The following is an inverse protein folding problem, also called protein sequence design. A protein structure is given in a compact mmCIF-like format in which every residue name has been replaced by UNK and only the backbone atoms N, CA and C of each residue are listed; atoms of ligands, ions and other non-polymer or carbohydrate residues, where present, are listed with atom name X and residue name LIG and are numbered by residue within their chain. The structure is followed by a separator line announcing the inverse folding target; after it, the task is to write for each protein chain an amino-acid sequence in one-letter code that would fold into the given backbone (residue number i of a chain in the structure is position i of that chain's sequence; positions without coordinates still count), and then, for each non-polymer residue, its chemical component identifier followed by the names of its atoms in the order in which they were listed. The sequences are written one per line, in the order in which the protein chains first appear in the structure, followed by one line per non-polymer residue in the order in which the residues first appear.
data_IF_642399879912
#
_entry.id   IF_642399879912
#
_cell.length_a   1.000
_cell.length_b   1.000
_cell.length_c   1.000
_cell.angle_alpha   90.00
_cell.angle_beta   90.00
_cell.angle_gamma   90.00
#
_symmetry.space_group_name_H-M   'P 1'
#
loop_
_entity.id
_entity.type
_entity.pdbx_description
1 polymer ?
#
# COMPACT_ATOMS: atom_id res chain seq x y z
N UNK A 1 0.55 9.97 17.48
CA UNK A 1 0.51 8.68 16.60
C UNK A 1 -1.09 8.55 16.03
N UNK A 2 -1.93 9.13 16.75
CA UNK A 2 -3.43 8.68 16.75
C UNK A 2 -3.99 9.34 15.40
N UNK A 3 -3.59 11.07 15.04
CA UNK A 3 -3.61 11.78 13.92
C UNK A 3 -3.21 11.28 12.54
N UNK A 4 -2.10 10.72 12.71
CA UNK A 4 -1.47 10.07 11.61
C UNK A 4 -2.24 9.06 10.77
N UNK A 5 -2.85 7.90 11.78
CA UNK A 5 -3.38 6.47 11.45
C UNK A 5 -4.76 7.24 11.28
N UNK A 6 -5.60 8.13 11.80
CA UNK A 6 -6.71 8.58 11.45
C UNK A 6 -6.63 9.51 9.74
N UNK A 7 -5.98 10.31 9.73
CA UNK A 7 -5.81 11.15 8.62
C UNK A 7 -5.00 10.00 7.24
N UNK A 8 -4.45 9.15 7.52
CA UNK A 8 -4.19 7.80 7.01
C UNK A 8 -5.46 7.09 6.43
N UNK A 9 -6.24 6.45 7.35
CA UNK A 9 -7.20 6.09 7.33
C UNK A 9 -8.24 6.68 6.05
N UNK A 10 -8.58 7.79 6.81
CA UNK A 10 -9.87 8.96 5.84
C UNK A 10 -9.49 8.76 4.36
N UNK A 11 -7.70 9.17 3.99
CA UNK A 11 -7.66 9.25 2.95
C UNK A 11 -7.53 8.27 1.78
N UNK A 12 -7.05 7.02 2.42
CA UNK A 12 -7.00 5.62 1.90
C UNK A 12 -9.04 5.35 1.59
N UNK A 13 -9.53 5.73 2.33
CA UNK A 13 -11.51 5.55 2.32
C UNK A 13 -11.70 6.21 0.87
N UNK A 14 -11.22 7.52 1.00
CA UNK A 14 -11.41 8.42 -0.68
C UNK A 14 -10.85 7.94 -1.58
N UNK A 15 -9.79 7.52 -1.53
CA UNK A 15 -8.62 6.94 -2.85
C UNK A 15 -9.44 5.23 -2.90
N UNK A 16 -10.36 4.26 -1.85
CA UNK A 16 -10.41 2.76 -2.38
C UNK A 16 -12.16 3.32 -3.30
N UNK A 17 -12.87 4.86 -2.62
CA UNK A 17 -14.30 4.74 -3.57
C UNK A 17 -13.81 5.62 -4.92
N UNK A 18 -12.26 6.05 -5.18
CA UNK A 18 -12.09 6.49 -6.28
C UNK A 18 -12.07 8.39 -6.62
N UNK A 19 -12.49 8.86 -5.26
CA UNK A 19 -12.88 10.50 -5.06
C UNK A 19 -11.34 11.27 -4.97
N UNK A 20 -10.17 9.98 -5.19
CA UNK A 20 -8.99 10.73 -5.02
C UNK A 20 -7.86 9.82 -5.62
N UNK A 21 -6.34 10.37 -6.04
CA UNK A 21 -5.46 9.25 -7.25
C UNK A 21 -4.80 9.38 -6.05
N UNK A 22 -3.21 8.66 -6.43
CA UNK A 22 -2.44 8.13 -5.62
C UNK A 22 -1.69 9.78 -5.35
N UNK A 23 -1.48 10.32 -6.00
CA UNK A 23 -0.51 11.38 -5.69
C UNK A 23 -0.95 12.35 -5.11
N UNK A 24 -2.42 12.71 -4.88
CA UNK A 24 -3.15 13.69 -4.38
C UNK A 24 -2.85 13.17 -3.26
N UNK A 25 -2.81 11.90 -2.85
CA UNK A 25 -2.97 10.95 -1.66
C UNK A 25 -2.36 11.22 -0.83
N UNK A 26 -0.73 11.13 -1.30
CA UNK A 26 0.78 11.22 -0.84
C UNK A 26 0.93 12.16 -0.56
N UNK A 27 0.28 13.35 -1.43
CA UNK A 27 0.78 14.84 -1.22
C UNK A 27 0.04 15.48 0.04
N UNK A 28 -1.18 15.14 0.20
CA UNK A 28 -2.16 15.78 1.01
C UNK A 28 -2.13 15.28 2.53
N UNK A 29 -0.98 14.27 2.53
CA UNK A 29 -0.92 13.31 4.18
C UNK A 29 -0.86 14.07 4.89
N UNK A 30 0.89 14.40 4.54
CA UNK A 30 1.90 15.01 5.56
C UNK A 30 1.24 17.02 6.01
N UNK A 31 0.47 16.94 4.65
CA UNK A 31 -0.25 18.22 4.50
C UNK A 31 -1.23 18.25 6.20
N UNK A 32 -2.25 17.72 5.88
CA UNK A 32 -3.35 17.47 6.36
C UNK A 32 -3.08 17.10 8.14
N UNK A 33 -1.75 16.33 8.53
CA UNK A 33 -1.35 15.66 9.73
C UNK A 33 -0.61 17.19 10.28
N UNK A 34 -0.06 17.82 9.26
CA UNK A 34 1.03 18.97 10.53
C UNK A 34 -0.40 19.92 10.26
N UNK A 35 -1.51 20.53 9.53
CA UNK A 35 -2.43 21.23 9.75
C UNK A 35 -3.31 20.52 11.12
N UNK A 36 -3.27 19.60 11.15
CA UNK A 36 -4.40 18.92 12.34
C UNK A 36 -3.61 19.61 13.63
N UNK A 37 -2.17 19.08 13.66
CA UNK A 37 -1.23 19.53 14.91
C UNK A 37 -1.20 21.09 15.05
N UNK A 38 -1.32 21.84 14.23
CA UNK A 38 -1.26 23.31 15.00
C UNK A 38 -0.02 23.96 13.61
N UNK A 39 0.29 23.01 12.85
CA UNK A 39 1.75 23.58 12.52
C UNK A 39 1.70 24.19 10.59
N UNK A 40 1.87 24.91 10.94
CA UNK A 40 1.67 25.61 9.21
C UNK A 40 2.37 24.53 8.09
N UNK A 41 2.14 24.31 7.27
CA UNK A 41 2.85 23.18 6.51
C UNK A 41 3.51 24.20 5.20
N UNK A 42 4.87 24.00 5.33
CA UNK A 42 5.63 24.71 4.42
C UNK A 42 6.09 23.41 2.69
N UNK A 43 5.88 23.96 1.98
CA UNK A 43 5.45 23.01 0.91
C UNK A 43 6.95 22.18 0.49
N UNK A 44 7.92 22.57 0.63
CA UNK A 44 9.08 22.19 0.23
C UNK A 44 9.58 20.88 1.59
N UNK A 45 9.15 21.32 2.97
CA UNK A 45 8.82 20.17 4.13
C UNK A 45 7.98 19.15 3.60
N UNK A 46 6.38 19.72 3.25
CA UNK A 46 5.60 18.57 3.11
C UNK A 46 6.01 17.55 1.97
N UNK A 47 6.74 17.54 0.97
CA UNK A 47 6.92 17.51 -0.11
C UNK A 47 8.46 15.95 0.45
N UNK A 48 9.06 16.55 0.91
CA UNK A 48 10.22 16.00 1.55
C UNK A 48 9.54 14.77 2.19
N UNK A 49 8.82 15.16 3.60
CA UNK A 49 8.53 14.12 4.41
C UNK A 49 7.14 13.17 3.19
N UNK A 50 6.55 13.18 2.37
CA UNK A 50 5.60 12.54 1.33
C UNK A 50 6.73 11.48 0.88
N UNK A 51 7.89 11.82 -0.01
CA UNK A 51 9.07 11.55 -0.53
C UNK A 51 9.51 10.71 0.73
N UNK A 52 10.22 11.18 1.70
CA UNK A 52 10.76 9.97 2.41
C UNK A 52 10.16 9.46 2.89
N UNK A 53 8.53 9.26 3.50
CA UNK A 53 7.84 8.43 3.82
C UNK A 53 7.91 6.88 2.48
N UNK A 54 7.63 7.66 1.60
CA UNK A 54 7.02 6.82 0.48
C UNK A 54 8.66 5.76 0.29
N UNK A 55 9.69 6.25 0.52
CA UNK A 55 10.62 5.52 0.06
C UNK A 55 11.69 4.77 1.59
N UNK A 56 11.13 5.10 2.59
CA UNK A 56 11.24 4.14 3.83
C UNK A 56 10.49 3.46 4.21
N UNK A 57 9.04 3.64 4.59
CA UNK A 57 7.76 3.08 5.04
C UNK A 57 7.74 1.51 4.40
N UNK A 58 7.91 1.29 3.05
CA UNK A 58 7.90 -0.23 2.54
C UNK A 58 9.04 -0.92 3.00
N UNK A 59 10.15 -0.42 3.27
CA UNK A 59 11.32 -1.11 4.16
C UNK A 59 11.49 -1.74 5.60
N UNK A 60 9.58 -1.49 6.04
CA UNK A 60 9.45 -2.72 7.15
C UNK A 60 9.60 -4.02 7.32
N UNK A 61 10.51 -4.64 7.59
CA UNK A 61 10.50 -6.18 7.68
C UNK A 61 9.48 -6.82 8.55
N UNK A 62 8.78 -6.15 9.38
CA UNK A 62 7.47 -7.29 10.27
C UNK A 62 6.67 -7.71 9.32
N UNK A 63 6.37 -9.05 9.76
CA UNK A 63 5.53 -10.23 9.11
C UNK A 63 4.57 -10.29 10.28
N UNK A 64 3.39 -10.53 9.92
CA UNK A 64 2.47 -10.54 10.97
C UNK A 64 3.07 -12.03 11.62
N UNK A 65 2.21 -12.52 12.32
CA UNK A 65 2.52 -13.58 13.48
C UNK A 65 1.99 -15.04 12.56
N UNK A 66 3.24 -16.29 12.42
CA UNK A 66 3.18 -17.75 11.50
C UNK A 66 3.04 -16.79 10.11
N UNK A 67 3.07 -15.74 9.18
CA UNK A 67 3.13 -15.48 8.24
C UNK A 67 3.83 -16.26 7.02
N UNK A 68 5.19 -16.18 7.35
CA UNK A 68 5.98 -17.64 7.08
C UNK A 68 6.32 -18.87 6.88
N UNK A 69 5.59 -19.22 8.09
CA UNK A 69 4.94 -20.87 8.12
C UNK A 69 4.15 -21.33 7.66
N UNK A 70 3.27 -20.54 7.51
CA UNK A 70 1.87 -20.71 6.52
C UNK A 70 2.38 -20.46 4.39
N UNK A 71 2.68 -19.40 4.49
CA UNK A 71 3.47 -19.60 3.32
C UNK A 71 4.17 -20.51 2.72
N UNK A 72 5.10 -21.05 3.58
CA UNK A 72 5.71 -22.22 3.52
C UNK A 72 5.01 -23.20 3.28
N UNK A 73 3.89 -24.00 3.99
CA UNK A 73 3.08 -24.92 4.23
C UNK A 73 2.17 -24.55 2.63
N UNK A 74 1.94 -23.52 2.42
CA UNK A 74 1.14 -23.52 1.33
C UNK A 74 1.23 -23.42 -0.16
N UNK A 75 2.98 -22.99 -0.15
CA UNK A 75 3.15 -22.94 -1.74
C UNK A 75 3.42 -24.22 -2.28
N UNK A 76 3.62 -25.40 -1.53
CA UNK A 76 3.47 -26.59 -2.20
C UNK A 76 2.08 -26.83 -2.96
N UNK A 77 1.03 -26.71 -2.21
CA UNK A 77 -0.05 -27.04 -2.62
C UNK A 77 -0.71 -26.12 -3.19
N UNK A 78 -0.41 -24.37 -3.44
CA UNK A 78 -1.11 -23.97 -4.03
C UNK A 78 -0.60 -22.59 -5.38
N UNK A 79 -0.78 -22.64 -6.05
CA UNK A 79 -0.43 -20.68 -6.46
C UNK A 79 -0.61 -20.13 -6.11
N UNK A 80 0.32 -19.35 -5.35
CA UNK A 80 -0.10 -18.30 -4.50
C UNK A 80 0.03 -16.84 -5.15
N UNK A 81 -0.95 -15.85 -4.83
CA UNK A 81 -0.87 -14.20 -5.38
C UNK A 81 -1.24 -13.35 -4.48
N UNK A 82 -0.54 -12.38 -4.96
CA UNK A 82 -1.51 -11.30 -3.77
C UNK A 82 -2.19 -10.53 -4.41
N UNK A 83 -3.38 -10.04 -4.41
CA UNK A 83 -4.55 -8.57 -4.86
C UNK A 83 -4.22 -7.77 -3.31
N UNK A 84 -3.72 -6.10 -4.04
CA UNK A 84 -3.54 -5.15 -3.24
C UNK A 84 -4.33 -4.42 -3.60
N UNK A 85 -4.72 -3.22 -2.82
CA UNK A 85 -4.77 -1.93 -3.43
C UNK A 85 -4.00 -0.83 -3.11
N UNK A 86 -2.89 -1.59 -2.68
CA UNK A 86 -1.56 -0.54 -2.51
C UNK A 86 -0.84 -0.57 -3.86
N UNK A 87 -0.20 0.84 -3.54
CA UNK A 87 0.86 0.93 -4.91
C UNK A 87 2.11 0.45 -5.41
N UNK A 88 1.95 -0.24 -6.72
CA UNK A 88 2.71 -1.17 -7.24
C UNK A 88 4.52 -1.00 -6.78
N UNK A 89 4.80 0.19 -6.91
CA UNK A 89 5.99 0.73 -6.49
C UNK A 89 6.50 0.45 -5.39
N UNK A 90 5.57 0.42 -4.29
CA UNK A 90 5.70 0.25 -2.61
C UNK A 90 5.54 -1.24 -2.39
N UNK A 91 4.43 -2.31 -3.01
CA UNK A 91 4.18 -3.50 -2.72
C UNK A 91 5.24 -4.76 -3.02
N UNK A 92 6.07 -4.13 -4.09
CA UNK A 92 7.13 -5.27 -4.48
C UNK A 92 8.37 -5.14 -3.80
N UNK A 93 8.88 -3.64 -3.40
CA UNK A 93 9.75 -3.22 -2.26
C UNK A 93 9.35 -3.80 -1.02
N UNK A 94 8.79 -3.75 -0.59
CA UNK A 94 7.88 -4.22 0.46
C UNK A 94 8.03 -6.46 1.37
N UNK A 95 7.31 -7.17 0.08
CA UNK A 95 7.57 -8.12 -0.03
C UNK A 95 8.87 -9.16 0.05
N UNK A 96 10.00 -7.69 -0.72
CA UNK A 96 11.07 -8.26 -1.11
C UNK A 96 12.00 -7.47 0.30
N UNK A 97 11.53 -6.44 0.94
CA UNK A 97 12.53 -6.22 2.37
C UNK A 97 11.61 -6.99 3.74
N UNK A 98 10.55 -7.83 3.58
CA UNK A 98 10.19 -8.70 4.33
C UNK A 98 10.39 -10.27 3.99
N UNK A 99 11.60 -10.86 2.68
CA UNK A 99 11.41 -11.98 2.32
C UNK A 99 10.40 -12.68 2.03
N UNK A 100 9.46 -12.47 1.79
CA UNK A 100 8.00 -13.00 1.39
C UNK A 100 7.50 -12.91 0.06
N UNK A 101 8.74 -12.20 -1.05
CA UNK A 101 8.42 -11.95 -2.68
C UNK A 101 8.51 -13.10 -3.49
N UNK A 102 9.46 -14.16 -2.92
CA UNK A 102 9.21 -15.27 -4.13
C UNK A 102 7.67 -16.64 -3.75
N UNK A 103 7.75 -16.27 -2.78
CA UNK A 103 6.14 -17.19 -2.55
C UNK A 103 4.97 -16.64 -3.48
N UNK A 104 4.59 -15.91 -4.30
CA UNK A 104 4.02 -15.68 -4.78
C UNK A 104 4.38 -15.35 -6.35
N UNK A 105 3.40 -16.06 -7.16
CA UNK A 105 3.76 -16.51 -8.80
C UNK A 105 3.36 -14.95 -9.25
N UNK A 106 2.15 -14.34 -8.77
CA UNK A 106 1.65 -12.76 -9.19
C UNK A 106 1.57 -11.80 -8.11
N UNK A 107 1.24 -10.49 -8.48
CA UNK A 107 1.15 -9.55 -7.92
C UNK A 107 0.47 -8.28 -8.25
N UNK A 108 -0.63 -8.19 -7.99
CA UNK A 108 -1.45 -7.81 -8.93
C UNK A 108 -2.30 -6.62 -7.59
N UNK A 109 -1.77 -5.33 -7.83
CA UNK A 109 -2.00 -4.01 -7.51
C UNK A 109 -3.59 -2.82 -8.22
N UNK A 110 -3.98 -2.17 -7.47
CA UNK A 110 -5.23 -1.60 -8.11
C UNK A 110 -4.51 -0.48 -9.50
N UNK A 111 -2.92 -0.44 -9.15
CA UNK A 111 -2.54 1.02 -9.71
C UNK A 111 -2.41 0.12 -11.46
N UNK A 112 -1.63 -0.91 -11.20
CA UNK A 112 -1.46 -1.98 -12.41
C UNK A 112 -2.77 -2.24 -13.26
N UNK A 113 -3.59 -2.79 -12.49
CA UNK A 113 -5.22 -3.39 -13.39
C UNK A 113 -6.34 -2.63 -13.23
N UNK A 114 -6.07 -1.12 -13.25
CA UNK A 114 -7.01 0.37 -13.13
C UNK A 114 -8.64 -0.43 -12.45
N UNK A 115 -8.30 -0.94 -11.40
CA UNK A 115 -9.61 -1.00 -10.67
C UNK A 115 -9.09 -1.43 -9.40
N UNK A 116 -10.09 -1.17 -8.53
CA UNK A 116 -10.17 -1.13 -7.05
C UNK A 116 -10.64 -2.05 -6.26
N UNK A 117 -10.34 -2.84 -4.69
CA UNK A 117 -11.33 -3.36 -4.18
C UNK A 117 -11.87 -2.26 -3.09
N UNK A 118 -13.47 -3.00 -3.53
CA UNK A 118 -14.24 -4.51 -3.72
C UNK A 118 -15.05 -4.72 -5.14
N UNK A 119 -14.60 -3.75 -5.86
CA UNK A 119 -14.81 -4.13 -7.62
C UNK A 119 -14.83 -5.21 -7.78
N UNK A 120 -15.58 -6.32 -8.16
CA UNK A 120 -15.54 -7.53 -8.86
C UNK A 120 -14.83 -7.95 -9.99
N UNK A 121 -14.33 -6.66 -10.86
CA UNK A 121 -13.71 -6.76 -12.00
C UNK A 121 -12.16 -7.29 -11.53
N UNK A 122 -11.84 -6.39 -9.84
CA UNK A 122 -10.43 -7.05 -9.45
C UNK A 122 -9.69 -8.37 -9.26
N UNK A 123 -10.77 -8.91 -9.37
CA UNK A 123 -10.53 -10.45 -8.95
C UNK A 123 -11.17 -11.81 -10.25
N UNK A 124 -11.06 -11.25 -11.30
CA UNK A 124 -11.87 -11.70 -12.29
C UNK A 124 -10.48 -11.68 -13.61
N UNK A 125 -10.14 -10.54 -13.53
CA UNK A 125 -9.26 -9.70 -14.83
C UNK A 125 -8.01 -10.64 -14.59
N UNK A 126 -7.36 -11.03 -12.80
CA UNK A 126 -5.85 -11.36 -12.91
C UNK A 126 -5.54 -12.89 -13.50
N UNK A 127 -6.49 -13.96 -13.40
CA UNK A 127 -6.98 -15.06 -13.74
C UNK A 127 -7.32 -15.72 -14.70
N UNK A 128 -7.32 -14.97 -15.55
CA UNK A 128 -8.55 -15.65 -16.66
C UNK A 128 -7.18 -15.07 -17.85
N UNK A 129 -5.66 -14.97 -17.61
CA UNK A 129 -4.44 -14.61 -18.75
C UNK A 129 -3.42 -15.66 -18.57
#
# INVERSE_FOLDING_TARGET
MDTFREVNYALWQSYNRGEMDQATLRASRFQIVLERLGAVPDLILNQALAESYTHLAPHGKHLMPYAREILNYLQDKYTLHILSNGFADVQAIKLKSSGIYNYFKHIFCATSNGCRKPENKCLTGPFNR
#
